data_IF_488577243180
#
_entry.id   IF_488577243180
#
_cell.length_a   1.000
_cell.length_b   1.000
_cell.length_c   1.000
_cell.angle_alpha   90.00
_cell.angle_beta   90.00
_cell.angle_gamma   90.00
#
_symmetry.space_group_name_H-M   'P 1'
#
loop_
_entity.id
_entity.type
_entity.pdbx_description
1 polymer ?
#
# COMPACT_ATOMS: atom_id res chain seq x y z
N UNK A 1 54.25 -27.45 -36.84
CA UNK A 1 52.76 -28.20 -38.02
C UNK A 1 51.64 -28.05 -36.57
N UNK A 2 50.74 -27.53 -37.24
CA UNK A 2 49.18 -27.90 -37.89
C UNK A 2 48.74 -28.40 -36.33
N UNK A 3 47.31 -28.05 -35.88
CA UNK A 3 46.70 -26.36 -36.77
C UNK A 3 45.43 -26.12 -35.14
N UNK A 4 44.60 -24.68 -35.16
CA UNK A 4 43.93 -24.62 -34.61
C UNK A 4 42.87 -24.79 -35.72
N UNK A 5 41.82 -25.43 -34.94
CA UNK A 5 40.41 -25.73 -35.25
C UNK A 5 39.67 -24.21 -34.87
N UNK A 6 39.11 -23.83 -35.79
CA UNK A 6 38.03 -23.07 -35.97
C UNK A 6 36.64 -23.38 -36.14
N UNK A 7 36.05 -22.28 -34.84
CA UNK A 7 34.18 -22.97 -34.61
C UNK A 7 33.53 -22.01 -35.00
N UNK A 8 32.62 -22.50 -36.32
CA UNK A 8 31.95 -21.51 -36.83
C UNK A 8 30.83 -21.33 -36.11
N UNK A 9 30.95 -19.93 -35.99
CA UNK A 9 29.28 -19.28 -35.58
C UNK A 9 28.80 -19.18 -37.08
N UNK A 10 27.47 -19.93 -37.14
CA UNK A 10 26.28 -19.61 -38.12
C UNK A 10 25.23 -20.77 -38.68
N UNK A 11 24.74 -20.93 -37.89
CA UNK A 11 23.33 -21.68 -38.58
C UNK A 11 22.61 -22.41 -37.44
N UNK A 12 21.88 -21.47 -36.87
CA UNK A 12 20.28 -22.31 -36.58
C UNK A 12 19.34 -21.25 -36.35
N UNK A 13 18.74 -20.33 -37.36
CA UNK A 13 17.60 -19.49 -37.56
C UNK A 13 16.48 -20.46 -38.61
N UNK A 14 15.52 -20.58 -38.09
CA UNK A 14 14.33 -21.27 -38.07
C UNK A 14 14.04 -22.50 -38.22
N UNK A 15 13.68 -23.23 -36.70
CA UNK A 15 12.53 -24.59 -36.61
C UNK A 15 11.40 -23.79 -35.80
N UNK A 16 10.08 -24.57 -35.63
CA UNK A 16 9.38 -24.23 -35.44
C UNK A 16 8.25 -23.22 -34.55
N UNK A 17 7.23 -22.50 -35.45
CA UNK A 17 6.26 -21.90 -35.74
C UNK A 17 5.21 -23.08 -35.40
N UNK A 18 4.61 -23.07 -34.78
CA UNK A 18 3.60 -24.04 -34.53
C UNK A 18 3.33 -24.97 -33.15
N UNK A 19 2.82 -24.51 -32.46
CA UNK A 19 2.44 -24.88 -30.98
C UNK A 19 1.62 -24.08 -30.90
N UNK A 20 0.28 -24.78 -31.24
CA UNK A 20 -1.22 -23.67 -31.46
C UNK A 20 -1.43 -22.99 -30.05
N UNK A 21 -2.10 -21.90 -30.33
CA UNK A 21 -3.55 -21.77 -30.47
C UNK A 21 -4.28 -22.90 -29.63
N UNK A 22 -3.97 -23.09 -28.28
CA UNK A 22 -4.67 -23.09 -27.32
C UNK A 22 -5.55 -22.63 -26.41
N UNK A 23 -6.37 -22.14 -26.43
CA UNK A 23 -7.21 -21.63 -25.61
C UNK A 23 -7.10 -20.26 -25.30
N UNK A 24 -7.70 -19.65 -25.79
CA UNK A 24 -8.20 -18.23 -25.16
C UNK A 24 -9.34 -18.86 -24.72
N UNK A 25 -9.53 -19.70 -23.19
CA UNK A 25 -10.70 -19.22 -22.88
C UNK A 25 -10.85 -18.42 -21.95
N UNK A 26 -11.46 -17.18 -22.73
CA UNK A 26 -12.11 -16.22 -22.00
C UNK A 26 -12.67 -17.09 -21.15
N UNK A 27 -11.80 -17.46 -19.98
CA UNK A 27 -12.98 -17.21 -18.75
C UNK A 27 -13.96 -15.83 -18.69
N UNK A 28 -14.59 -15.91 -18.58
CA UNK A 28 -15.30 -14.66 -17.78
C UNK A 28 -15.02 -15.03 -16.68
N UNK A 29 -14.34 -13.91 -16.30
CA UNK A 29 -13.49 -13.57 -15.22
C UNK A 29 -15.12 -12.87 -14.60
N UNK A 30 -15.62 -14.16 -13.69
CA UNK A 30 -16.53 -13.63 -12.77
C UNK A 30 -15.70 -12.63 -11.82
N UNK A 31 -15.93 -11.45 -12.11
CA UNK A 31 -15.65 -10.04 -11.70
C UNK A 31 -16.78 -10.11 -10.24
N UNK A 32 -16.24 -11.00 -9.43
CA UNK A 32 -16.47 -11.02 -7.92
C UNK A 32 -16.66 -9.51 -7.41
N UNK A 33 -17.71 -8.70 -7.78
CA UNK A 33 -17.87 -7.33 -7.06
C UNK A 33 -17.76 -7.30 -5.33
N UNK A 34 -16.74 -7.67 -5.35
CA UNK A 34 -16.86 -7.61 -3.44
C UNK A 34 -16.62 -6.08 -3.44
N UNK A 35 -18.02 -5.66 -2.51
CA UNK A 35 -18.32 -4.66 -2.07
C UNK A 35 -17.82 -5.03 -0.90
N UNK A 36 -16.31 -3.89 -0.72
CA UNK A 36 -15.55 -3.07 0.53
C UNK A 36 -16.27 -2.09 0.86
N UNK A 37 -16.16 -1.38 2.25
CA UNK A 37 -16.68 -0.81 3.39
C UNK A 37 -15.55 -0.10 3.69
N UNK A 38 -15.37 0.74 3.44
CA UNK A 38 -14.23 1.74 4.41
C UNK A 38 -14.84 2.66 4.34
N UNK A 39 -14.38 3.31 5.86
CA UNK A 39 -15.42 4.06 6.36
C UNK A 39 -17.05 4.49 6.58
N UNK A 40 -17.29 3.22 6.38
CA UNK A 40 -19.11 3.37 6.19
C UNK A 40 -19.10 3.57 4.49
N UNK A 41 -18.61 3.90 3.68
CA UNK A 41 -18.54 4.03 2.63
C UNK A 41 -18.23 2.67 1.62
N UNK A 42 -19.61 1.91 0.96
CA UNK A 42 -19.46 1.56 -0.04
C UNK A 42 -19.25 1.22 -1.44
N UNK A 43 -17.87 0.78 -1.78
CA UNK A 43 -16.98 0.74 -2.81
C UNK A 43 -16.74 -0.45 -3.23
N UNK A 44 -16.11 -0.66 -4.75
CA UNK A 44 -15.62 -1.62 -5.11
C UNK A 44 -13.91 -1.79 -4.87
N UNK A 45 -13.32 -1.21 -4.18
CA UNK A 45 -12.14 -0.65 -3.62
C UNK A 45 -11.67 0.54 -4.35
N UNK A 46 -10.14 0.15 -4.53
CA UNK A 46 -9.55 1.55 -5.09
C UNK A 46 -9.38 1.33 -6.51
N UNK A 47 -10.18 0.55 -7.39
CA UNK A 47 -10.37 0.31 -8.72
C UNK A 47 -11.61 0.99 -9.42
N UNK A 48 -12.82 1.57 -8.53
CA UNK A 48 -14.16 1.71 -8.25
C UNK A 48 -14.07 2.50 -9.61
N UNK A 49 -14.65 3.17 -10.47
CA UNK A 49 -14.79 3.84 -11.28
C UNK A 49 -15.45 5.46 -10.07
N UNK A 50 -15.64 5.43 -9.54
CA UNK A 50 -16.50 6.10 -8.54
C UNK A 50 -15.73 6.41 -7.71
N UNK A 51 -14.51 5.77 -7.39
CA UNK A 51 -13.08 6.54 -6.66
C UNK A 51 -12.52 7.23 -7.85
N UNK A 52 -13.05 8.53 -6.93
CA UNK A 52 -12.14 9.35 -7.58
C UNK A 52 -11.02 10.49 -6.30
N UNK A 53 -9.97 10.13 -6.55
CA UNK A 53 -8.94 10.82 -5.86
C UNK A 53 -9.50 12.49 -6.25
N UNK A 54 -9.38 13.57 -5.11
CA UNK A 54 -9.60 14.96 -5.44
C UNK A 54 -10.41 15.51 -6.01
N UNK A 55 -12.06 14.34 -6.19
CA UNK A 55 -13.13 15.11 -6.78
C UNK A 55 -14.07 15.53 -5.30
N UNK A 56 -14.94 16.36 -5.84
CA UNK A 56 -15.64 16.54 -4.36
C UNK A 56 -16.91 15.65 -4.99
N UNK A 57 -17.46 14.84 -5.42
CA UNK A 57 -18.45 13.58 -5.56
C UNK A 57 -18.17 12.58 -5.94
N UNK A 58 -16.64 11.99 -5.18
CA UNK A 58 -16.24 10.80 -5.18
C UNK A 58 -15.98 10.27 -3.99
N UNK A 59 -16.10 8.67 -4.06
CA UNK A 59 -16.27 7.80 -2.85
C UNK A 59 -15.44 7.84 -1.60
N UNK A 60 -13.93 8.34 -2.84
CA UNK A 60 -12.81 8.92 -2.09
C UNK A 60 -12.78 10.09 -1.21
N UNK A 61 -13.82 10.81 -1.70
CA UNK A 61 -13.63 12.04 -0.39
C UNK A 61 -14.60 11.90 0.45
N UNK A 62 -15.56 11.28 0.01
CA UNK A 62 -16.35 11.02 1.39
C UNK A 62 -15.69 10.04 2.25
N UNK A 63 -15.19 9.07 2.32
CA UNK A 63 -14.42 7.80 2.81
C UNK A 63 -13.07 9.04 3.06
N UNK A 64 -12.53 9.98 3.15
CA UNK A 64 -11.33 11.14 3.70
C UNK A 64 -12.49 11.78 4.43
N UNK A 65 -13.62 12.39 4.55
CA UNK A 65 -14.36 13.30 5.28
C UNK A 65 -14.59 12.23 6.72
N UNK A 66 -15.31 11.32 6.53
CA UNK A 66 -15.19 10.47 7.60
C UNK A 66 -14.07 10.03 8.08
N UNK A 67 -13.18 9.48 7.67
CA UNK A 67 -11.62 9.56 8.46
C UNK A 67 -10.90 10.63 9.16
N UNK A 68 -11.28 11.71 8.22
CA UNK A 68 -11.08 12.85 9.01
C UNK A 68 -12.04 13.46 10.87
N UNK A 69 -12.99 13.09 10.37
CA UNK A 69 -14.00 13.03 11.85
C UNK A 69 -13.59 12.07 12.19
N UNK A 70 -13.08 10.99 12.23
CA UNK A 70 -12.76 10.12 13.83
C UNK A 70 -11.58 9.82 14.33
N UNK A 71 -10.40 10.62 12.93
CA UNK A 71 -9.17 10.64 13.82
C UNK A 71 -9.16 12.49 13.52
N UNK A 72 -9.71 13.66 14.13
CA UNK A 72 -9.60 14.97 13.98
C UNK A 72 -9.02 15.22 15.45
N UNK A 73 -8.93 13.98 16.58
CA UNK A 73 -8.22 14.26 17.91
C UNK A 73 -6.78 13.83 18.07
N UNK A 74 -5.88 13.98 18.45
CA UNK A 74 -4.50 13.77 18.80
C UNK A 74 -4.65 12.62 19.55
N UNK A 75 -5.91 12.15 20.51
CA UNK A 75 -6.04 10.80 21.46
C UNK A 75 -6.21 9.85 20.52
N UNK A 76 -6.98 10.19 19.42
CA UNK A 76 -7.86 8.79 18.24
C UNK A 76 -6.77 8.26 17.97
N UNK A 77 -5.85 9.57 17.20
CA UNK A 77 -4.84 9.27 15.88
C UNK A 77 -3.31 8.58 16.87
N UNK A 78 -2.97 8.92 18.19
CA UNK A 78 -2.22 8.10 19.43
C UNK A 78 -2.71 6.55 19.57
N UNK A 79 -3.90 6.59 19.81
CA UNK A 79 -4.43 5.26 20.21
C UNK A 79 -4.99 4.16 18.67
N UNK A 80 -4.63 4.56 17.86
CA UNK A 80 -4.57 4.48 16.60
C UNK A 80 -3.25 3.50 16.26
N UNK A 81 -2.14 4.88 16.27
CA UNK A 81 -0.90 4.43 16.29
C UNK A 81 -0.45 3.22 17.19
N UNK A 82 -0.66 3.29 18.50
CA UNK A 82 -0.40 2.46 19.43
C UNK A 82 -0.81 1.01 19.51
N UNK A 83 -1.75 1.66 18.96
CA UNK A 83 -3.04 -0.59 18.41
C UNK A 83 -2.27 -1.03 17.48
N UNK A 84 -2.10 -0.31 16.40
CA UNK A 84 -1.18 -0.83 15.33
C UNK A 84 0.26 -1.46 15.64
N UNK A 85 1.28 -0.59 15.99
CA UNK A 85 2.35 -0.93 16.54
C UNK A 85 2.70 -2.45 17.76
N UNK A 86 1.80 -2.30 18.43
CA UNK A 86 1.64 -3.33 19.83
C UNK A 86 0.52 -3.92 20.17
N UNK A 87 0.37 -4.78 18.57
CA UNK A 87 -1.04 -5.65 17.87
C UNK A 87 -0.87 -6.62 18.60
N UNK A 88 0.52 -7.06 19.21
CA UNK A 88 0.61 -8.49 20.47
C UNK A 88 -0.02 -8.50 21.84
N UNK A 89 -0.73 -7.38 21.95
CA UNK A 89 -1.17 -7.53 23.14
C UNK A 89 -2.18 -7.01 23.87
N UNK A 90 -2.94 -7.11 23.17
CA UNK A 90 -4.84 -6.13 23.05
C UNK A 90 -5.81 -7.23 22.20
N UNK A 91 -6.98 -7.14 23.19
CA UNK A 91 -8.34 -7.01 21.69
C UNK A 91 -8.00 -5.92 21.37
N UNK A 92 -7.76 -5.32 20.97
CA UNK A 92 -7.75 -3.86 20.09
C UNK A 92 -8.61 -3.95 18.76
N UNK A 93 -9.52 -3.60 18.82
CA UNK A 93 -10.58 -3.05 18.41
C UNK A 93 -10.26 -3.45 16.89
N UNK A 94 -11.09 -4.63 16.36
CA UNK A 94 -10.33 -4.80 15.40
C UNK A 94 -11.08 -4.53 13.85
N UNK A 95 -11.57 -3.19 14.49
CA UNK A 95 -12.92 -2.09 13.88
C UNK A 95 -12.07 -1.29 12.67
N UNK A 96 -10.53 -2.06 12.57
CA UNK A 96 -10.75 -1.34 11.04
C UNK A 96 -10.36 -2.11 10.29
N UNK A 97 -10.45 -2.09 8.61
CA UNK A 97 -9.89 -2.94 7.88
C UNK A 97 -8.53 -2.40 7.60
N UNK A 98 -7.62 -3.21 7.03
CA UNK A 98 -6.44 -2.87 6.29
C UNK A 98 -6.76 -2.20 5.33
N UNK A 99 -7.86 -1.83 4.53
CA UNK A 99 -7.72 -1.04 3.48
C UNK A 99 -8.34 0.14 3.59
N UNK A 100 -8.49 0.35 4.83
CA UNK A 100 -8.55 1.82 6.03
C UNK A 100 -7.76 1.76 6.19
N UNK A 101 -6.43 1.24 7.24
CA UNK A 101 -5.27 1.55 7.42
C UNK A 101 -4.59 2.05 5.97
N UNK A 102 -4.41 1.56 4.85
CA UNK A 102 -3.98 1.81 3.13
C UNK A 102 -4.58 3.12 3.05
N UNK A 103 -5.73 4.02 3.62
CA UNK A 103 -6.49 4.97 3.05
C UNK A 103 -6.03 6.10 4.03
N UNK A 104 -5.82 5.80 4.86
CA UNK A 104 -5.11 6.90 6.29
C UNK A 104 -3.45 7.23 6.13
N UNK A 105 -2.95 6.30 5.32
CA UNK A 105 -1.93 5.87 4.87
C UNK A 105 -1.54 6.83 3.56
N UNK A 106 -2.13 6.79 2.57
CA UNK A 106 -2.71 7.88 1.40
C UNK A 106 -3.04 9.13 2.24
N UNK A 107 -4.15 9.39 2.74
CA UNK A 107 -4.10 10.55 2.84
C UNK A 107 -2.74 11.62 3.81
N UNK A 108 -2.06 10.71 4.62
CA UNK A 108 -0.96 11.24 5.66
C UNK A 108 0.19 11.32 4.67
N UNK A 109 0.63 10.22 3.79
CA UNK A 109 1.32 11.12 3.01
C UNK A 109 1.23 12.02 1.86
N UNK A 110 -0.17 11.96 1.52
CA UNK A 110 -0.59 13.75 0.87
C UNK A 110 -0.18 14.81 1.17
N UNK A 111 -0.43 14.63 2.45
CA UNK A 111 -0.32 15.92 3.33
C UNK A 111 1.21 16.33 3.47
N UNK A 112 2.22 15.33 3.67
CA UNK A 112 3.69 15.07 4.22
C UNK A 112 4.18 15.76 2.35
N UNK A 113 3.23 15.14 1.50
CA UNK A 113 4.22 15.15 0.05
C UNK A 113 3.84 17.01 -0.18
N UNK A 114 2.62 17.72 0.50
CA UNK A 114 1.86 19.07 0.19
C UNK A 114 3.22 19.80 1.06
N UNK A 115 3.22 19.26 2.17
CA UNK A 115 4.45 20.04 2.77
C UNK A 115 5.67 20.07 2.53
N UNK A 116 5.88 19.72 1.88
CA UNK A 116 7.29 19.23 0.93
C UNK A 116 8.06 18.31 2.14
N UNK A 117 7.27 18.01 3.20
CA UNK A 117 8.08 17.13 4.14
C UNK A 117 9.20 15.78 3.65
N UNK A 118 10.19 15.21 4.12
CA UNK A 118 10.23 13.81 3.87
C UNK A 118 10.91 13.79 2.30
N UNK A 119 10.31 14.92 1.53
CA UNK A 119 10.50 15.45 0.10
C UNK A 119 9.78 13.89 -1.15
N UNK A 120 10.09 13.80 -1.72
CA UNK A 120 9.02 12.37 -3.17
C UNK A 120 9.46 11.10 -2.44
N UNK A 121 10.25 10.54 -0.70
CA UNK A 121 9.88 9.12 -0.52
C UNK A 121 9.25 8.64 -0.79
N UNK A 122 7.77 8.57 -0.52
CA UNK A 122 6.81 7.51 -0.56
C UNK A 122 5.79 8.38 -1.69
N UNK A 123 6.25 9.42 -2.43
CA UNK A 123 5.41 9.65 -3.57
C UNK A 123 4.93 8.40 -4.89
N UNK A 124 5.89 7.74 -5.02
CA UNK A 124 5.97 6.88 -5.70
C UNK A 124 4.85 5.50 -5.16
N UNK A 125 4.76 5.38 -3.59
CA UNK A 125 4.05 4.45 -3.13
C UNK A 125 2.58 4.63 -3.10
N UNK A 126 2.56 5.78 -2.85
CA UNK A 126 1.43 7.00 -3.28
C UNK A 126 0.68 6.60 -4.59
N UNK A 127 1.11 6.86 -5.51
CA UNK A 127 1.10 6.68 -7.11
C UNK A 127 0.85 5.02 -7.11
N UNK A 128 1.54 4.57 -6.63
CA UNK A 128 0.89 2.62 -6.83
C UNK A 128 0.22 2.47 -5.89
N UNK A 129 -0.43 2.81 -5.31
CA UNK A 129 -1.81 2.78 -4.23
C UNK A 129 -2.70 3.33 -4.75
N UNK A 130 -2.83 4.55 -5.42
CA UNK A 130 -3.79 5.12 -6.40
C UNK A 130 -3.89 4.48 -7.93
N UNK A 131 -3.63 4.05 -8.60
CA UNK A 131 -3.42 2.96 -9.21
C UNK A 131 -3.96 2.04 -9.20
N UNK A 132 -4.30 1.43 -7.96
CA UNK A 132 -4.42 -0.02 -7.48
C UNK A 132 -3.61 -1.00 -8.70
N UNK A 133 -2.61 -0.90 -9.44
CA UNK A 133 -2.27 -2.13 -9.88
C UNK A 133 -1.45 -2.92 -9.01
N UNK A 134 -0.43 -2.44 -8.25
CA UNK A 134 0.48 -3.00 -7.83
C UNK A 134 0.14 -3.87 -6.21
N UNK A 135 -0.80 -3.37 -6.01
CA UNK A 135 -1.47 -3.86 -4.26
C UNK A 135 -2.45 -4.64 -4.39
N UNK A 136 -3.10 -4.80 -5.74
CA UNK A 136 -4.68 -5.30 -5.79
C UNK A 136 -4.72 -6.57 -7.01
N UNK A 137 -3.83 -7.34 -6.59
CA UNK A 137 -4.00 -8.68 -7.35
C UNK A 137 -4.78 -9.45 -6.42
N UNK A 138 -5.29 -10.90 -6.82
CA UNK A 138 -6.09 -11.88 -6.26
C UNK A 138 -4.98 -12.90 -4.99
N UNK A 139 -4.01 -12.06 -4.41
CA UNK A 139 -3.53 -12.88 -3.54
C UNK A 139 -3.35 -11.24 -2.62
N UNK A 140 -4.13 -11.37 -1.38
CA UNK A 140 -3.91 -10.45 -0.52
C UNK A 140 -2.87 -10.44 0.22
N UNK A 141 -1.87 -11.56 0.93
CA UNK A 141 -1.04 -12.13 1.54
C UNK A 141 0.32 -11.28 0.80
N UNK A 142 0.53 -11.95 -0.66
CA UNK A 142 1.62 -11.70 -1.55
C UNK A 142 1.29 -9.87 -1.73
N UNK A 143 0.27 -9.55 -1.85
CA UNK A 143 0.06 -7.89 -2.23
C UNK A 143 0.45 -7.19 -0.61
N UNK A 144 0.33 -7.60 0.13
CA UNK A 144 0.99 -6.92 1.64
C UNK A 144 1.56 -7.35 2.07
N UNK A 145 2.55 -8.11 1.82
CA UNK A 145 4.35 -8.17 2.10
C UNK A 145 4.34 -7.48 1.15
N UNK A 146 4.49 -7.32 -0.65
CA UNK A 146 4.86 -6.33 -0.83
C UNK A 146 4.62 -4.63 -0.70
N UNK A 147 3.86 -4.51 -0.45
CA UNK A 147 3.41 -3.38 0.12
C UNK A 147 4.35 -2.90 1.77
N UNK A 148 4.60 -3.50 2.47
CA UNK A 148 5.37 -3.66 3.69
C UNK A 148 6.55 -3.29 3.41
N UNK A 149 6.76 -4.29 2.31
CA UNK A 149 8.79 -4.87 1.56
C UNK A 149 8.73 -2.77 0.92
N UNK A 150 7.87 -2.37 0.28
CA UNK A 150 8.08 -1.24 0.01
C UNK A 150 8.18 0.13 0.48
N UNK A 151 7.44 -0.03 1.37
CA UNK A 151 7.46 1.05 3.10
C UNK A 151 8.68 0.68 3.37
N UNK A 152 9.19 -0.27 3.76
CA UNK A 152 10.27 -0.40 4.47
C UNK A 152 11.89 0.19 4.31
N UNK A 153 11.73 -0.41 2.87
CA UNK A 153 13.03 0.35 1.82
C UNK A 153 13.00 1.65 1.44
N UNK A 154 11.64 2.81 2.27
CA UNK A 154 11.74 4.01 2.19
C UNK A 154 11.69 4.39 3.46
N UNK A 155 11.12 3.59 4.82
CA UNK A 155 11.09 4.05 5.64
C UNK A 155 12.33 5.05 6.38
N UNK A 156 13.55 4.72 6.12
CA UNK A 156 15.39 5.08 6.62
C UNK A 156 15.01 6.92 5.77
N UNK A 157 13.67 7.39 5.06
CA UNK A 157 13.58 8.83 4.75
C UNK A 157 12.96 9.40 5.42
N UNK A 158 11.60 8.96 6.26
CA UNK A 158 11.24 9.67 7.46
C UNK A 158 12.59 9.99 8.47
N UNK A 159 13.72 9.74 8.68
CA UNK A 159 14.06 10.20 9.73
C UNK A 159 13.45 9.40 11.49
N UNK A 160 13.43 8.04 10.94
CA UNK A 160 12.97 7.41 12.32
C UNK A 160 13.95 7.25 13.57
N UNK A 161 13.63 7.52 14.82
CA UNK A 161 14.14 7.53 15.87
C UNK A 161 14.96 5.87 15.91
N UNK A 162 15.66 5.50 16.73
CA UNK A 162 16.89 4.32 16.62
C UNK A 162 16.02 3.06 16.76
N UNK A 163 15.34 3.67 17.92
CA UNK A 163 13.94 2.24 18.31
C UNK A 163 13.28 1.53 17.60
N UNK A 164 12.74 3.08 16.60
CA UNK A 164 11.58 2.65 15.54
C UNK A 164 12.27 1.69 14.14
N UNK A 165 13.92 1.94 13.96
CA UNK A 165 14.47 1.20 12.48
C UNK A 165 14.50 0.17 13.07
N UNK A 166 15.34 -0.11 14.57
CA UNK A 166 14.99 -1.76 15.35
C UNK A 166 13.48 -2.22 14.81
N UNK A 167 12.60 -1.57 15.51
CA UNK A 167 11.16 -2.36 14.81
C UNK A 167 11.20 -2.71 13.86
N UNK A 168 11.20 -1.66 12.88
CA UNK A 168 10.96 -2.04 11.20
C UNK A 168 11.98 -3.25 11.02
N UNK A 169 12.97 -3.60 11.71
CA UNK A 169 13.84 -4.38 10.44
C UNK A 169 13.18 -5.90 11.49
N UNK A 170 12.43 -5.62 12.64
CA UNK A 170 12.17 -6.77 13.49
C UNK A 170 10.91 -7.30 12.67
N UNK A 171 10.43 -6.55 11.57
CA UNK A 171 8.65 -7.08 11.59
C UNK A 171 8.52 -8.45 11.00
N UNK A 172 9.85 -8.90 10.19
CA UNK A 172 9.48 -10.63 9.93
C UNK A 172 9.88 -11.38 10.88
N UNK A 173 11.14 -10.86 11.64
CA UNK A 173 11.46 -12.16 12.56
C UNK A 173 10.78 -12.17 13.78
N UNK A 174 9.76 -11.48 14.13
CA UNK A 174 8.81 -12.15 15.07
C UNK A 174 7.73 -12.55 14.86
N UNK A 175 7.56 -12.62 13.51
CA UNK A 175 6.11 -13.39 13.34
C UNK A 175 6.13 -13.57 11.76
N UNK A 176 5.16 -14.83 11.69
CA UNK A 176 4.83 -15.32 10.24
C UNK A 176 3.77 -14.86 10.35
N UNK A 177 3.21 -13.77 11.29
CA UNK A 177 1.64 -13.68 10.82
C UNK A 177 1.77 -12.18 9.61
N UNK A 178 1.40 -11.96 8.53
CA UNK A 178 0.93 -11.39 7.76
C UNK A 178 0.72 -9.77 8.10
N UNK A 179 -0.69 -10.03 9.04
CA UNK A 179 -1.85 -9.10 9.43
C UNK A 179 -1.14 -8.38 9.87
N UNK A 180 -0.29 -8.85 11.15
CA UNK A 180 0.12 -8.05 12.42
C UNK A 180 1.63 -7.59 11.92
N UNK A 181 1.83 -8.32 10.83
CA UNK A 181 3.24 -7.41 10.15
C UNK A 181 3.01 -6.09 9.55
N UNK A 182 2.22 -6.31 8.60
CA UNK A 182 1.52 -5.41 7.45
C UNK A 182 1.00 -4.02 8.45
N UNK A 183 0.55 -4.44 9.78
CA UNK A 183 -0.36 -3.54 10.56
C UNK A 183 0.97 -2.56 11.58
N UNK A 184 1.53 -3.32 11.89
CA UNK A 184 2.81 -3.07 12.46
C UNK A 184 3.76 -2.03 11.64
N UNK A 185 3.88 -2.41 10.26
CA UNK A 185 4.65 -1.58 9.65
C UNK A 185 3.82 -0.54 9.31
N UNK A 186 2.25 -0.34 9.08
CA UNK A 186 1.34 1.12 8.62
C UNK A 186 1.62 1.56 9.85
N UNK A 187 1.75 1.41 11.37
CA UNK A 187 1.56 2.61 12.84
C UNK A 187 3.25 2.76 12.67
N UNK A 188 4.20 2.57 12.43
CA UNK A 188 5.78 2.44 12.68
C UNK A 188 5.68 3.64 10.90
N UNK A 189 4.88 3.48 10.17
CA UNK A 189 5.04 4.64 8.60
C UNK A 189 4.35 5.77 9.41
N UNK A 190 3.33 5.99 10.00
CA UNK A 190 2.21 7.13 10.87
C UNK A 190 2.68 7.18 11.84
N UNK A 191 3.61 6.81 12.73
CA UNK A 191 4.09 7.78 13.41
C UNK A 191 5.12 8.51 12.97
N UNK A 192 5.79 8.27 11.89
CA UNK A 192 7.31 8.46 11.79
C UNK A 192 7.15 9.88 10.83
N UNK A 193 5.82 9.84 10.08
CA UNK A 193 5.32 10.68 9.32
C UNK A 193 4.26 12.31 10.03
N UNK A 194 4.57 11.64 11.39
CA UNK A 194 3.89 13.00 11.94
C UNK A 194 2.21 12.81 12.14
N UNK A 195 1.57 11.61 12.08
CA UNK A 195 0.19 11.84 11.75
C UNK A 195 -0.35 12.04 13.30
N UNK A 196 0.36 11.60 14.03
CA UNK A 196 -0.43 12.15 15.67
C UNK A 196 -0.30 13.14 16.09
N UNK A 197 0.94 13.67 15.70
CA UNK A 197 0.82 15.45 16.00
C UNK A 197 0.17 16.67 14.77
N UNK A 198 0.43 15.96 13.75
CA UNK A 198 0.13 16.54 13.46
C UNK A 198 -1.62 16.65 12.24
N UNK A 199 -2.03 15.31 12.52
CA UNK A 199 -3.11 14.94 11.70
C UNK A 199 -3.13 14.83 10.19
N UNK A 200 -4.24 14.80 9.64
CA UNK A 200 -4.62 15.00 8.33
C UNK A 200 -5.26 16.22 7.73
N UNK A 201 -5.07 16.33 6.10
CA UNK A 201 -4.90 17.39 5.85
C UNK A 201 -6.63 17.84 5.80
N UNK A 202 -7.13 19.17 6.05
CA UNK A 202 -8.57 19.29 5.88
C UNK A 202 -8.95 20.23 4.98
N UNK A 203 -10.06 19.87 3.76
CA UNK A 203 -10.80 19.83 2.88
C UNK A 203 -10.57 20.69 1.54
N UNK A 204 -10.25 22.08 2.25
CA UNK A 204 -10.03 22.70 0.93
C UNK A 204 -8.85 22.57 -0.30
N UNK A 205 -8.67 21.23 -0.49
CA UNK A 205 -6.76 21.26 -1.00
C UNK A 205 -6.83 19.37 -1.27
N UNK A 206 -7.75 18.81 -1.49
CA UNK A 206 -7.47 17.27 -1.47
C UNK A 206 -7.36 16.92 -3.40
N UNK A 207 -5.81 16.56 -4.01
CA UNK A 207 -5.79 16.06 -4.81
C UNK A 207 -5.60 16.49 -6.27
N UNK A 208 -5.27 17.93 -6.46
CA UNK A 208 -5.27 18.87 -7.90
C UNK A 208 -4.10 18.89 -8.59
#
# INVERSE_FOLDING_TARGET
MIGLTTYSLRKLTFALLAICSQVMKSAAFSVGTNIQEIFGVSTKGWKDPDWKWGSDDGCANQCASACRTKFSTHEAREELVTALIEYDNQEVDENLSFEEIKFILALAWHKARKEALYGEAYGQVLDELVKAERYEHDDDEANSRLLVQDLQKRYMWLQPDVEDKILMNMLWYDTDDVERGRRRCAGLVLRAIGFIEDGLIVEDECFQ
#
